data_IF_050734655224
#
_entry.id   IF_050734655224
#
_cell.length_a   1.000
_cell.length_b   1.000
_cell.length_c   1.000
_cell.angle_alpha   90.00
_cell.angle_beta   90.00
_cell.angle_gamma   90.00
#
_symmetry.space_group_name_H-M   'P 1'
#
loop_
_entity.id
_entity.type
_entity.pdbx_description
1 polymer ?
#
# COMPACT_ATOMS: atom_id res chain seq x y z
N UNK A 1 20.04 12.39 -1.78
CA UNK A 1 19.14 10.94 -0.90
C UNK A 1 17.64 11.28 -0.90
N UNK A 2 16.80 10.50 -1.37
CA UNK A 2 15.22 10.88 -1.05
C UNK A 2 15.10 11.80 -0.18
N UNK A 3 15.34 11.75 1.47
CA UNK A 3 14.96 12.49 2.57
C UNK A 3 15.83 13.74 2.71
N UNK A 4 16.72 13.93 1.90
CA UNK A 4 17.15 15.09 1.55
C UNK A 4 16.83 16.20 0.47
N UNK A 5 15.70 15.87 -0.10
CA UNK A 5 14.96 16.72 -1.38
C UNK A 5 13.93 17.80 -0.56
N UNK A 6 13.68 18.87 -1.26
CA UNK A 6 13.49 20.16 -0.95
C UNK A 6 11.61 19.83 -0.76
N UNK A 7 11.12 20.93 -0.13
CA UNK A 7 9.95 20.78 0.53
C UNK A 7 8.85 20.66 -0.84
N UNK A 8 9.13 21.84 -1.41
CA UNK A 8 9.25 22.03 -2.68
C UNK A 8 8.70 20.37 -3.74
N UNK A 9 10.01 20.14 -4.07
CA UNK A 9 10.51 18.56 -4.66
C UNK A 9 9.29 17.74 -4.19
N UNK A 10 9.21 17.28 -2.67
CA UNK A 10 8.04 16.64 -2.35
C UNK A 10 6.70 16.88 -3.10
N UNK A 11 6.49 18.52 -2.98
CA UNK A 11 5.32 18.87 -3.22
C UNK A 11 4.54 18.62 -4.83
N UNK A 12 5.75 18.45 -5.39
CA UNK A 12 5.77 18.24 -6.50
C UNK A 12 5.38 16.82 -6.86
N UNK A 13 5.98 15.76 -6.69
CA UNK A 13 6.08 14.28 -6.91
C UNK A 13 6.14 13.57 -5.41
N UNK A 14 5.02 13.26 -4.64
CA UNK A 14 5.03 12.89 -3.24
C UNK A 14 4.57 12.08 -3.04
N UNK A 15 4.55 11.88 -1.44
CA UNK A 15 3.18 11.24 -1.58
C UNK A 15 3.00 11.79 -0.14
N UNK A 16 1.74 11.37 0.49
CA UNK A 16 0.97 11.90 2.18
C UNK A 16 0.28 10.42 2.70
N UNK A 17 0.41 9.76 3.41
CA UNK A 17 -0.36 8.87 4.40
C UNK A 17 -1.15 9.46 5.03
N UNK A 18 -3.00 9.52 4.70
CA UNK A 18 -3.88 10.23 5.22
C UNK A 18 -4.61 9.04 5.49
N UNK A 19 -4.99 9.70 6.91
CA UNK A 19 -6.26 9.24 8.16
C UNK A 19 -7.16 9.26 7.10
N UNK A 20 -7.50 8.54 6.40
CA UNK A 20 -9.06 8.39 5.92
C UNK A 20 -10.56 8.70 6.88
N UNK A 21 -10.89 9.81 6.91
CA UNK A 21 -11.92 10.06 7.56
C UNK A 21 -13.23 9.31 7.27
N UNK A 22 -13.99 9.22 8.03
CA UNK A 22 -15.62 7.88 7.93
C UNK A 22 -16.15 9.41 6.95
N UNK A 23 -17.22 8.59 6.37
CA UNK A 23 -17.41 9.36 5.51
C UNK A 23 -17.60 10.03 4.07
N UNK A 24 -16.76 10.45 3.47
CA UNK A 24 -16.17 10.39 2.26
C UNK A 24 -15.49 9.38 1.66
N UNK A 25 -16.19 9.22 0.33
CA UNK A 25 -15.00 8.09 -0.30
C UNK A 25 -13.50 7.95 -0.38
N UNK A 26 -12.59 7.47 -0.62
CA UNK A 26 -11.70 7.03 -1.10
C UNK A 26 -11.31 7.95 -2.24
N UNK A 27 -11.73 8.56 -3.28
CA UNK A 27 -11.63 9.34 -4.68
C UNK A 27 -12.19 10.71 -3.99
N UNK A 28 -13.14 10.76 -3.16
CA UNK A 28 -13.23 12.21 -2.59
C UNK A 28 -12.02 12.55 -1.61
N UNK A 29 -11.35 11.57 -0.58
CA UNK A 29 -10.13 12.22 0.04
C UNK A 29 -9.14 12.68 -0.63
N UNK A 30 -8.93 12.11 -1.83
CA UNK A 30 -7.64 12.30 -2.44
C UNK A 30 -8.02 13.42 -3.28
N UNK A 31 -9.26 13.60 -3.76
CA UNK A 31 -9.61 15.34 -4.28
C UNK A 31 -9.71 16.27 -3.34
N UNK A 32 -9.56 15.85 -2.57
CA UNK A 32 -9.68 17.06 -0.89
C UNK A 32 -7.91 16.88 -1.09
N UNK A 33 -7.15 15.97 -0.66
CA UNK A 33 -5.18 16.31 -0.75
C UNK A 33 -5.27 17.13 -1.89
N UNK A 34 -5.10 16.84 -3.08
CA UNK A 34 -5.29 17.66 -4.07
C UNK A 34 -5.29 19.10 -4.36
N UNK A 35 -6.94 19.30 -3.46
CA UNK A 35 -7.25 20.96 -3.48
C UNK A 35 -6.14 21.61 -2.39
N UNK A 36 -6.29 20.77 -1.02
CA UNK A 36 -5.56 21.05 -0.12
C UNK A 36 -4.09 21.71 -0.82
N UNK A 37 -2.74 20.56 -1.50
CA UNK A 37 -1.79 20.64 -1.93
C UNK A 37 -1.64 21.65 -2.82
N UNK A 38 -2.88 21.92 -3.32
CA UNK A 38 -2.89 22.70 -4.82
C UNK A 38 -2.35 21.93 -6.19
N UNK A 39 -2.01 20.66 -6.02
CA UNK A 39 -1.50 19.74 -7.12
C UNK A 39 -2.23 19.29 -8.37
N UNK A 40 -1.62 19.03 -8.88
CA UNK A 40 -2.27 19.00 -10.60
C UNK A 40 -3.45 17.25 -10.74
N UNK A 41 -2.75 16.22 -9.96
CA UNK A 41 -3.12 14.91 -9.92
C UNK A 41 -2.75 14.47 -8.66
N UNK A 42 -3.42 13.55 -8.21
CA UNK A 42 -3.42 12.79 -7.05
C UNK A 42 -4.24 11.99 -7.24
N UNK A 43 -4.00 10.24 -6.19
CA UNK A 43 -4.25 9.45 -6.68
C UNK A 43 -3.76 7.95 -5.59
N UNK A 44 -4.79 7.60 -5.45
CA UNK A 44 -4.93 6.63 -4.12
C UNK A 44 -4.29 4.79 -3.92
N UNK A 45 -4.12 4.49 -2.87
CA UNK A 45 -3.74 2.54 -3.25
C UNK A 45 -4.48 1.99 -2.75
N UNK A 46 -5.75 1.93 -3.48
CA UNK A 46 -6.70 0.94 -2.98
C UNK A 46 -8.13 1.62 -1.94
N UNK A 47 -9.47 0.96 -2.52
CA UNK A 47 -10.42 1.71 -2.18
C UNK A 47 -10.73 1.22 -0.91
N UNK A 48 -11.13 2.46 0.10
CA UNK A 48 -12.01 1.74 1.37
C UNK A 48 -13.30 2.83 0.78
N UNK A 49 -14.53 1.77 1.55
CA UNK A 49 -15.18 2.17 1.68
C UNK A 49 -15.95 3.58 2.47
N UNK A 50 -17.07 4.60 2.32
CA UNK A 50 -16.95 5.37 2.95
C UNK A 50 -17.27 5.46 4.53
N UNK A 51 -17.73 4.52 4.79
CA UNK A 51 -17.56 3.95 6.32
C UNK A 51 -16.63 3.83 6.98
N UNK A 52 -15.59 3.49 6.21
CA UNK A 52 -14.26 3.03 6.75
C UNK A 52 -13.07 3.44 6.83
N UNK A 53 -12.30 3.66 8.14
CA UNK A 53 -11.34 4.76 7.94
C UNK A 53 -10.27 4.23 8.18
N UNK A 54 -9.10 5.05 8.37
CA UNK A 54 -7.64 4.52 8.24
C UNK A 54 -6.66 4.99 7.36
N UNK A 55 -5.64 4.29 6.97
CA UNK A 55 -4.25 3.92 6.52
C UNK A 55 -4.78 4.49 4.94
N UNK A 56 -4.90 5.26 4.11
CA UNK A 56 -4.96 5.85 2.70
C UNK A 56 -3.45 6.67 2.08
N UNK A 57 -2.38 5.86 1.61
CA UNK A 57 -1.58 6.64 0.88
C UNK A 57 -1.79 7.12 -0.12
N UNK A 58 -2.01 8.64 -0.31
CA UNK A 58 -2.21 9.39 -1.79
C UNK A 58 -0.90 10.07 -2.32
N UNK A 59 -0.35 9.25 -3.87
CA UNK A 59 0.05 9.66 -4.44
C UNK A 59 -0.14 11.15 -5.14
N UNK A 60 0.75 12.33 -5.18
CA UNK A 60 0.46 12.91 -6.50
C UNK A 60 1.23 13.48 -7.44
N UNK A 61 0.96 14.16 -8.44
CA UNK A 61 2.25 14.69 -9.35
C UNK A 61 2.42 13.38 -10.08
N UNK A 62 3.42 13.14 -10.69
CA UNK A 62 4.24 11.96 -10.98
C UNK A 62 4.63 10.53 -10.68
N UNK A 63 4.26 11.05 -9.24
CA UNK A 63 4.49 9.87 -8.15
C UNK A 63 3.24 9.14 -8.09
N UNK A 64 2.30 9.50 -8.82
CA UNK A 64 0.65 8.95 -9.01
C UNK A 64 1.06 7.57 -9.97
N UNK A 65 1.97 7.70 -10.31
CA UNK A 65 2.65 5.78 -11.32
C UNK A 65 2.87 4.94 -10.27
N UNK A 66 3.60 5.27 -9.18
CA UNK A 66 3.90 3.87 -7.74
C UNK A 66 2.75 3.64 -7.34
N UNK A 67 1.54 4.35 -7.32
CA UNK A 67 0.30 3.75 -6.97
C UNK A 67 -0.22 2.41 -7.53
N UNK A 68 -0.11 1.93 -8.82
CA UNK A 68 -0.01 0.15 -8.92
C UNK A 68 0.79 -0.87 -8.22
N UNK A 69 2.06 -0.75 -7.84
CA UNK A 69 2.41 -1.29 -6.98
C UNK A 69 2.22 -1.58 -5.43
N UNK A 70 1.72 -0.58 -5.35
CA UNK A 70 0.74 -0.20 -3.82
C UNK A 70 -0.64 -1.22 -3.85
N UNK A 71 -1.02 -1.32 -4.84
CA UNK A 71 -2.81 -1.66 -5.25
C UNK A 71 -2.12 -3.18 -4.90
N UNK A 72 -1.23 -4.03 -5.08
CA UNK A 72 -0.85 -5.43 -5.11
C UNK A 72 -0.32 -5.71 -3.42
N UNK A 73 -0.40 -4.63 -2.51
CA UNK A 73 0.29 -5.28 -1.65
C UNK A 73 -0.17 -5.54 -0.63
N UNK A 74 -0.12 -6.31 0.50
CA UNK A 74 -0.34 -6.82 1.70
C UNK A 74 -1.45 -5.46 2.36
N UNK A 75 -2.29 -5.49 3.01
CA UNK A 75 -3.18 -4.65 3.43
C UNK A 75 -3.80 -5.47 5.20
N UNK A 76 -3.55 -4.71 6.45
CA UNK A 76 -4.30 -4.62 7.83
C UNK A 76 -5.50 -3.84 7.73
N UNK A 77 -6.06 -4.80 8.51
CA UNK A 77 -7.22 -4.51 9.05
C UNK A 77 -7.68 -4.71 10.55
N UNK A 78 -8.06 -3.49 11.43
CA UNK A 78 -9.21 -4.18 12.81
C UNK A 78 -10.42 -4.38 12.57
N UNK A 79 -10.90 -4.85 13.30
CA UNK A 79 -12.46 -4.77 12.46
C UNK A 79 -13.07 -5.24 14.14
N UNK A 80 -14.56 -4.93 14.01
CA UNK A 80 -15.08 -4.98 14.72
C UNK A 80 -16.48 -6.23 14.23
N UNK A 81 -16.49 -7.30 14.00
CA UNK A 81 -17.62 -8.25 13.98
C UNK A 81 -18.60 -8.96 15.09
N UNK A 82 -19.62 -8.44 14.29
CA UNK A 82 -20.93 -8.67 15.60
C UNK A 82 -21.51 -9.88 15.07
N UNK A 83 -21.53 -10.95 16.31
CA UNK A 83 -22.40 -11.99 16.35
C UNK A 83 -23.60 -11.94 15.88
N UNK A 84 -24.57 -12.54 15.70
CA UNK A 84 -26.13 -12.02 15.65
C UNK A 84 -26.66 -13.40 17.15
N UNK A 85 -25.65 -14.22 17.68
CA UNK A 85 -25.84 -14.79 18.81
C UNK A 85 -24.23 -15.16 19.32
N UNK A 86 -24.60 -15.24 20.59
CA UNK A 86 -23.29 -15.31 21.55
C UNK A 86 -23.26 -16.52 21.15
N UNK A 87 -21.74 -17.22 20.89
CA UNK A 87 -20.53 -18.18 20.68
C UNK A 87 -19.90 -18.60 21.84
N UNK A 88 -19.45 -19.46 22.52
CA UNK A 88 -18.48 -19.83 22.87
C UNK A 88 -16.98 -19.36 22.60
N UNK A 89 -16.08 -18.95 23.28
CA UNK A 89 -15.08 -17.91 22.67
C UNK A 89 -13.99 -19.65 22.24
N UNK A 90 -14.20 -21.17 22.81
CA UNK A 90 -12.94 -21.67 21.81
C UNK A 90 -13.57 -22.28 20.90
N UNK A 91 -15.12 -22.52 20.24
CA UNK A 91 -15.57 -22.86 18.80
C UNK A 91 -15.85 -21.37 18.03
N UNK A 92 -15.14 -20.16 18.16
CA UNK A 92 -14.85 -19.16 17.40
C UNK A 92 -13.36 -18.78 16.96
N UNK A 93 -12.94 -19.15 17.98
CA UNK A 93 -11.53 -19.46 18.14
C UNK A 93 -11.17 -20.72 16.86
N UNK A 94 -11.70 -21.54 17.20
CA UNK A 94 -11.34 -23.17 15.87
C UNK A 94 -12.10 -22.48 14.58
N UNK A 95 -13.24 -21.95 14.53
CA UNK A 95 -13.54 -21.24 13.12
C UNK A 95 -12.51 -20.53 12.54
N UNK A 96 -12.33 -19.12 13.55
CA UNK A 96 -11.68 -18.10 12.76
C UNK A 96 -10.36 -19.15 12.21
N UNK A 97 -9.76 -19.89 12.79
CA UNK A 97 -8.35 -20.68 12.38
C UNK A 97 -8.66 -21.75 11.07
N UNK A 98 -9.91 -21.75 10.64
CA UNK A 98 -10.16 -22.40 9.27
C UNK A 98 -9.95 -21.55 7.97
N UNK A 99 -9.48 -19.57 7.94
CA UNK A 99 -9.75 -19.02 7.46
C UNK A 99 -8.43 -17.64 7.38
N UNK A 100 -7.41 -18.85 8.14
CA UNK A 100 -5.85 -18.30 8.20
C UNK A 100 -5.63 -19.56 6.76
N UNK A 101 -4.61 -18.49 5.70
CA UNK A 101 -4.02 -19.07 4.62
C UNK A 101 -5.07 -18.69 3.49
N UNK A 102 -5.26 -19.48 2.35
CA UNK A 102 -6.07 -19.66 1.35
C UNK A 102 -7.32 -19.85 1.69
N UNK A 103 -8.60 -18.87 1.14
CA UNK A 103 -10.04 -18.76 1.58
C UNK A 103 -10.17 -18.27 -0.09
N UNK A 104 -11.83 -18.86 -0.35
CA UNK A 104 -12.43 -18.03 -1.88
C UNK A 104 -13.90 -17.36 -0.67
N UNK A 105 -13.74 -16.00 -2.14
CA UNK A 105 -14.66 -15.16 -1.58
C UNK A 105 -15.13 -14.69 -3.20
N UNK A 106 -16.56 -14.58 -3.48
CA UNK A 106 -17.33 -13.95 -4.00
C UNK A 106 -17.44 -12.22 -3.42
N UNK A 107 -17.04 -11.30 -4.59
CA UNK A 107 -17.45 -10.46 -4.65
C UNK A 107 -18.73 -9.84 -4.29
N UNK A 108 -18.78 -8.71 -3.12
CA UNK A 108 -19.91 -8.54 -2.59
C UNK A 108 -20.85 -7.96 -3.97
N UNK A 109 -22.44 -7.24 -4.08
CA UNK A 109 -22.70 -7.07 -5.35
C UNK A 109 -22.97 -5.93 -5.93
N UNK A 110 -22.18 -4.91 -4.81
CA UNK A 110 -22.00 -3.65 -4.58
C UNK A 110 -20.74 -3.30 -5.40
N UNK A 111 -19.67 -4.41 -5.82
CA UNK A 111 -18.36 -4.20 -6.02
C UNK A 111 -18.11 -3.93 -7.33
N UNK A 112 -17.64 -2.68 -7.65
CA UNK A 112 -17.16 -2.47 -9.10
C UNK A 112 -16.31 -3.30 -10.07
N UNK A 113 -16.18 -4.55 -9.31
CA UNK A 113 -15.60 -6.01 -10.17
C UNK A 113 -16.27 -6.65 -10.32
N UNK A 114 -15.59 -7.80 -11.60
CA UNK A 114 -17.14 -8.31 -12.22
C UNK A 114 -17.07 -9.52 -10.94
N UNK A 115 -17.95 -9.73 -10.95
CA UNK A 115 -18.62 -10.98 -9.39
C UNK A 115 -18.17 -12.57 -10.36
N UNK A 116 -17.10 -12.70 -9.79
CA UNK A 116 -16.13 -13.67 -9.73
C UNK A 116 -15.77 -14.29 -8.41
N UNK A 117 -15.71 -15.31 -8.22
CA UNK A 117 -15.12 -16.43 -7.15
C UNK A 117 -13.69 -15.85 -7.32
N UNK A 118 -12.90 -15.78 -6.41
CA UNK A 118 -11.34 -15.50 -6.12
C UNK A 118 -10.87 -16.17 -4.75
N UNK A 119 -9.69 -16.74 -5.00
CA UNK A 119 -9.16 -16.73 -3.69
C UNK A 119 -8.00 -15.69 -3.54
N UNK A 120 -8.17 -15.46 -2.13
CA UNK A 120 -7.38 -14.68 -1.72
C UNK A 120 -6.94 -15.31 0.02
N UNK A 121 -5.98 -14.53 0.21
CA UNK A 121 -4.66 -15.36 0.85
C UNK A 121 -4.94 -14.30 2.94
N UNK A 122 -5.59 -14.67 3.93
CA UNK A 122 -5.11 -14.27 4.73
C UNK A 122 -3.70 -14.82 5.67
N UNK A 123 -2.67 -13.85 5.89
CA UNK A 123 -1.52 -14.06 6.29
C UNK A 123 -1.75 -14.57 8.08
N UNK A 124 -2.48 -13.38 8.43
CA UNK A 124 -2.53 -13.63 9.83
C UNK A 124 -4.07 -12.95 10.52
N UNK A 125 -4.32 -13.83 10.96
CA UNK A 125 -5.81 -13.47 12.03
C UNK A 125 -5.66 -13.37 13.34
N UNK A 126 -5.69 -12.51 14.24
CA UNK A 126 -5.85 -12.27 16.01
C UNK A 126 -7.03 -11.46 16.23
N UNK A 127 -7.41 -12.96 17.74
CA UNK A 127 -8.32 -11.93 18.16
C UNK A 127 -7.93 -11.37 19.13
N UNK A 128 -8.31 -9.94 19.14
CA UNK A 128 -7.90 -9.55 20.40
C UNK A 128 -8.54 -9.08 21.48
N UNK A 129 -10.10 -8.87 21.15
CA UNK A 129 -11.20 -8.98 22.21
C UNK A 129 -12.50 -9.36 22.01
N UNK A 130 -13.28 -9.82 22.86
CA UNK A 130 -14.48 -10.55 22.57
C UNK A 130 -15.41 -10.10 23.86
N UNK A 131 -16.52 -9.00 23.30
CA UNK A 131 -17.49 -8.82 24.57
C UNK A 131 -18.39 -9.07 24.03
N UNK A 132 -19.28 -10.18 24.63
CA UNK A 132 -20.54 -10.39 24.51
C UNK A 132 -20.86 -11.24 22.66
N UNK A 133 -21.48 -10.18 22.05
CA UNK A 133 -21.18 -10.50 20.49
C UNK A 133 -20.42 -9.62 19.83
N UNK A 134 -19.68 -8.99 20.32
CA UNK A 134 -18.93 -8.08 19.94
C UNK A 134 -17.72 -8.81 19.50
N UNK A 135 -16.97 -9.31 18.86
CA UNK A 135 -15.41 -9.57 18.59
C UNK A 135 -14.88 -8.42 17.74
N UNK A 136 -13.41 -7.76 18.53
CA UNK A 136 -12.56 -6.66 17.98
C UNK A 136 -11.44 -7.76 17.06
N UNK A 137 -10.91 -7.80 15.99
CA UNK A 137 -9.47 -8.48 15.35
C UNK A 137 -9.02 -7.77 14.68
N UNK A 138 -7.74 -8.14 14.90
CA UNK A 138 -6.86 -7.63 13.36
C UNK A 138 -6.70 -9.03 12.59
N UNK A 139 -6.35 -8.31 11.22
CA UNK A 139 -6.05 -9.04 10.44
C UNK A 139 -5.05 -8.87 8.89
N UNK A 140 -4.35 -9.60 8.64
CA UNK A 140 -3.26 -8.88 7.26
C UNK A 140 -3.42 -10.00 6.19
N UNK A 141 -3.86 -9.12 5.32
CA UNK A 141 -4.60 -9.90 4.25
C UNK A 141 -4.14 -9.75 3.17
N UNK A 142 -3.77 -10.35 1.87
CA UNK A 142 -4.02 -9.94 0.76
C UNK A 142 -4.58 -9.21 -0.02
N UNK A 143 -4.07 -8.22 -1.45
CA UNK A 143 -4.96 -7.33 -1.54
C UNK A 143 -5.91 -7.54 -2.41
N UNK A 144 -6.98 -6.50 -2.01
CA UNK A 144 -8.59 -7.06 -2.66
C UNK A 144 -9.03 -8.70 -1.45
N UNK A 145 -9.05 -8.61 -0.84
CA UNK A 145 -9.75 -9.12 0.58
C UNK A 145 -10.66 -8.78 1.19
N UNK A 146 -11.97 -9.09 1.12
CA UNK A 146 -13.46 -8.33 1.25
C UNK A 146 -13.85 -8.52 3.28
N UNK A 147 -13.26 -7.72 4.14
CA UNK A 147 -12.81 -7.99 5.36
C UNK A 147 -14.75 -8.86 5.79
N UNK A 148 -15.92 -7.46 5.24
CA UNK A 148 -17.00 -7.54 5.14
C UNK A 148 -17.78 -9.20 4.97
N UNK A 149 -17.39 -9.79 4.19
CA UNK A 149 -17.64 -11.07 3.68
C UNK A 149 -16.87 -12.32 4.51
N UNK A 150 -15.56 -11.57 4.94
CA UNK A 150 -15.05 -12.51 6.11
C UNK A 150 -15.72 -12.65 6.96
N UNK A 151 -16.25 -11.60 7.42
CA UNK A 151 -17.35 -11.61 8.75
C UNK A 151 -18.61 -12.35 8.23
N UNK A 152 -19.36 -12.75 7.08
CA UNK A 152 -20.48 -13.18 6.79
C UNK A 152 -19.70 -14.47 6.92
N UNK A 153 -18.81 -15.08 5.78
CA UNK A 153 -18.56 -16.60 6.05
C UNK A 153 -18.31 -16.92 7.42
N UNK A 154 -17.33 -16.34 8.32
CA UNK A 154 -17.17 -16.46 9.89
C UNK A 154 -18.43 -17.16 10.66
N UNK A 155 -19.74 -15.76 10.38
CA UNK A 155 -20.77 -15.91 10.62
C UNK A 155 -21.39 -17.61 10.59
N UNK A 156 -21.56 -17.75 9.02
CA UNK A 156 -21.99 -18.52 8.16
C UNK A 156 -21.58 -20.15 8.98
N UNK A 157 -20.35 -20.09 9.19
CA UNK A 157 -19.54 -21.71 9.54
C UNK A 157 -20.14 -21.41 11.19
N UNK A 158 -19.86 -20.41 11.51
CA UNK A 158 -20.55 -20.48 13.37
C UNK A 158 -22.04 -20.90 13.23
N UNK A 159 -22.75 -21.15 12.47
CA UNK A 159 -24.48 -21.12 12.40
C UNK A 159 -25.48 -20.16 13.04
N UNK A 160 -24.61 -18.78 13.48
CA UNK A 160 -25.01 -17.83 14.40
C UNK A 160 -25.75 -16.52 13.43
N UNK A 161 -24.75 -16.46 11.88
CA UNK A 161 -25.05 -14.90 11.28
C UNK A 161 -24.00 -13.90 11.65
N UNK A 162 -23.60 -13.39 11.28
CA UNK A 162 -22.63 -12.16 11.67
C UNK A 162 -22.45 -11.00 10.76
N UNK A 163 -22.04 -9.83 11.07
CA UNK A 163 -21.67 -8.73 9.88
C UNK A 163 -20.19 -7.72 11.03
N UNK A 164 -19.81 -7.18 9.73
CA UNK A 164 -18.86 -6.05 9.93
C UNK A 164 -19.44 -4.82 10.66
N UNK A 165 -19.24 -4.27 11.82
CA UNK A 165 -19.69 -3.30 12.40
C UNK A 165 -18.83 -2.04 12.18
N UNK A 166 -17.37 -2.16 12.54
CA UNK A 166 -16.18 -1.48 12.34
C UNK A 166 -15.48 -1.50 11.48
N UNK A 167 -14.85 -1.26 11.07
CA UNK A 167 -13.01 -1.05 9.59
C UNK A 167 -12.09 -0.42 9.76
N UNK A 168 -11.27 -0.67 10.20
CA UNK A 168 -10.03 0.23 10.49
C UNK A 168 -9.35 0.08 9.22
N UNK A 169 -8.24 0.77 8.88
CA UNK A 169 -6.83 -0.03 7.63
C UNK A 169 -5.78 0.68 8.38
N UNK A 170 -5.06 -0.11 9.19
CA UNK A 170 -4.40 0.09 9.60
C UNK A 170 -2.84 -0.10 8.96
N UNK A 171 -2.94 -0.94 8.05
CA UNK A 171 -1.74 -0.82 7.20
C UNK A 171 -1.80 -1.09 5.52
N UNK A 172 -1.15 -0.20 4.95
CA UNK A 172 -1.83 -0.21 3.30
C UNK A 172 -0.23 -0.60 2.17
N UNK A 173 0.41 -1.91 2.47
CA UNK A 173 2.03 -2.34 1.50
C UNK A 173 2.73 -1.62 3.22
N UNK A 174 3.78 -0.67 2.67
CA UNK A 174 4.81 -0.05 3.43
C UNK A 174 4.61 0.35 4.68
N UNK A 175 3.27 1.57 4.09
CA UNK A 175 2.49 2.52 4.98
C UNK A 175 1.28 2.33 6.43
N UNK A 176 2.43 2.70 7.42
CA UNK A 176 1.12 1.85 9.16
C UNK A 176 0.75 3.29 9.59
N UNK A 177 0.14 3.36 10.60
CA UNK A 177 -0.78 4.24 11.00
C UNK A 177 0.71 5.07 11.85
N UNK A 178 1.90 4.31 12.26
CA UNK A 178 2.93 4.81 13.01
C UNK A 178 3.89 5.62 12.13
N UNK A 179 3.60 5.70 10.42
CA UNK A 179 4.97 5.97 9.78
C UNK A 179 3.54 7.65 9.11
N UNK A 180 4.10 8.58 9.85
CA UNK A 180 3.43 9.75 9.50
C UNK A 180 1.34 10.02 8.98
N UNK A 181 1.04 9.14 9.62
CA UNK A 181 -0.34 9.63 9.55
C UNK A 181 -0.76 10.83 9.50
N UNK A 182 -1.60 11.26 8.58
CA UNK A 182 -1.63 12.58 9.36
C UNK A 182 -3.89 12.59 8.66
N UNK A 183 -4.35 13.41 9.25
CA UNK A 183 -5.27 14.09 8.95
C UNK A 183 -5.55 14.74 7.75
N UNK A 184 -6.59 15.34 7.25
CA UNK A 184 -7.03 16.39 6.41
C UNK A 184 -6.85 17.48 6.86
N UNK A 185 -7.50 18.10 8.02
CA UNK A 185 -6.89 19.09 9.08
C UNK A 185 -5.78 19.55 8.80
N UNK A 186 -5.12 18.50 9.65
CA UNK A 186 -3.40 18.89 9.77
C UNK A 186 -2.86 18.90 8.38
N UNK A 187 -3.11 18.14 7.46
CA UNK A 187 -2.61 18.79 6.07
C UNK A 187 -3.16 20.25 5.40
N UNK A 188 -4.20 20.87 5.99
CA UNK A 188 -4.74 22.00 5.47
C UNK A 188 -3.77 23.11 6.38
N UNK A 189 -3.66 22.50 8.14
CA UNK A 189 -3.06 23.78 8.58
C UNK A 189 -1.49 23.47 8.41
N UNK A 190 -0.31 22.25 8.02
CA UNK A 190 0.58 22.42 7.81
C UNK A 190 1.00 23.41 5.93
N UNK A 191 -0.31 23.08 5.38
CA UNK A 191 -0.29 23.68 3.62
C UNK A 191 -0.30 25.27 4.26
N UNK A 192 -1.32 25.77 5.36
CA UNK A 192 -1.57 27.06 5.72
C UNK A 192 -0.37 28.23 6.16
N UNK A 193 0.62 27.11 7.56
CA UNK A 193 2.13 27.17 7.66
C UNK A 193 3.28 27.85 6.75
N UNK A 194 3.00 26.73 5.32
CA UNK A 194 3.70 26.73 4.09
C UNK A 194 3.26 28.09 3.60
N UNK A 195 2.58 28.35 3.20
CA UNK A 195 2.29 29.84 2.33
C UNK A 195 2.47 30.90 2.54
N UNK A 196 1.41 31.14 4.06
CA UNK A 196 1.56 32.29 5.19
C UNK A 196 2.81 32.39 5.71
N UNK A 197 2.99 31.76 6.97
CA UNK A 197 3.97 31.67 7.11
C UNK A 197 5.54 31.58 7.06
N UNK A 198 5.81 30.93 5.56
CA UNK A 198 7.05 30.65 5.06
C UNK A 198 7.70 29.08 5.84
N UNK A 199 7.10 28.69 6.81
CA UNK A 199 7.65 27.58 7.88
C UNK A 199 7.13 26.46 7.23
N UNK A 200 8.06 25.83 6.32
CA UNK A 200 8.02 24.23 5.81
C UNK A 200 7.58 23.24 6.54
N UNK A 201 8.22 23.38 7.93
CA UNK A 201 8.05 22.38 9.04
C UNK A 201 7.13 21.08 9.11
N UNK A 202 6.07 21.62 9.09
CA UNK A 202 4.81 20.83 9.40
C UNK A 202 4.31 20.28 7.99
N UNK A 203 4.77 21.04 6.73
CA UNK A 203 4.56 20.36 5.49
C UNK A 203 5.36 19.30 5.32
N UNK A 204 6.59 19.47 5.42
CA UNK A 204 7.73 18.70 5.27
C UNK A 204 7.77 17.33 6.12
N UNK A 205 6.98 17.20 7.00
CA UNK A 205 6.34 15.88 8.23
C UNK A 205 5.79 15.48 7.65
N UNK A 206 4.44 15.85 6.55
CA UNK A 206 3.04 15.27 6.26
C UNK A 206 3.84 14.69 5.01
N UNK A 207 4.49 15.60 4.47
CA UNK A 207 4.74 14.94 2.83
C UNK A 207 6.49 13.33 3.35
N UNK A 208 6.61 12.69 1.71
CA UNK A 208 7.09 11.33 2.02
C UNK A 208 7.43 11.21 0.37
N UNK A 209 9.27 11.23 0.74
CA UNK A 209 9.09 10.48 -1.20
C UNK A 209 8.94 9.38 -1.72
N UNK A 210 8.71 9.25 -2.54
CA UNK A 210 8.28 7.92 -3.96
C UNK A 210 8.87 6.90 -3.20
N UNK A 211 10.26 6.69 -2.99
CA UNK A 211 10.94 5.82 -2.45
C UNK A 211 10.13 4.83 -0.90
N UNK A 212 9.67 5.50 0.23
CA UNK A 212 8.58 4.74 1.06
C UNK A 212 7.46 3.97 0.23
N UNK A 213 7.31 4.25 -0.81
CA UNK A 213 6.27 3.24 -1.67
C UNK A 213 6.43 1.91 -2.08
N UNK A 214 7.62 1.85 -2.09
CA UNK A 214 8.37 0.61 -2.71
C UNK A 214 8.94 -0.30 -1.85
N UNK A 215 9.45 -0.14 -0.36
CA UNK A 215 10.39 -0.48 0.96
C UNK A 215 9.77 -2.13 0.68
N UNK A 216 8.49 -2.10 0.56
CA UNK A 216 8.25 -4.04 0.67
C UNK A 216 9.26 -4.71 -0.79
N UNK A 217 9.03 -3.58 -1.69
CA UNK A 217 9.87 -4.56 -2.98
C UNK A 217 11.02 -4.45 -2.84
N UNK A 218 11.80 -6.38 -3.32
CA UNK A 218 12.96 -6.44 -3.22
C UNK A 218 13.63 -5.30 -4.51
N UNK A 219 15.50 -4.88 -4.02
CA UNK A 219 15.94 -4.00 -4.34
C UNK A 219 16.83 -3.99 -5.59
N UNK A 220 17.71 -3.62 -6.28
CA UNK A 220 18.37 -3.71 -7.05
C UNK A 220 19.03 -2.26 -7.11
N UNK A 221 20.67 -1.73 -7.28
CA UNK A 221 21.22 -0.89 -7.33
C UNK A 221 22.35 -0.72 -8.38
N UNK A 222 21.83 0.22 -8.98
CA UNK A 222 22.89 0.39 -10.21
C UNK A 222 23.71 1.37 -10.23
N UNK A 223 25.25 1.54 -11.20
CA UNK A 223 26.12 2.48 -11.42
C UNK A 223 25.51 3.56 -12.16
N UNK A 224 26.08 4.37 -11.99
CA UNK A 224 25.79 5.76 -12.50
C UNK A 224 25.56 5.59 -14.16
N UNK A 225 26.47 5.35 -14.39
CA UNK A 225 26.56 4.98 -16.10
C UNK A 225 25.48 4.33 -16.77
N UNK A 226 24.64 3.34 -15.99
CA UNK A 226 23.89 3.20 -16.16
C UNK A 226 22.39 3.41 -16.56
N UNK A 227 22.46 5.02 -15.22
CA UNK A 227 21.00 5.47 -15.36
C UNK A 227 20.45 6.39 -16.35
N UNK A 228 21.00 6.87 -17.55
CA UNK A 228 20.74 7.58 -18.50
C UNK A 228 20.32 6.40 -19.46
N UNK A 229 20.69 5.31 -19.90
CA UNK A 229 20.42 4.26 -20.30
C UNK A 229 18.71 3.50 -19.77
N UNK A 230 18.22 3.31 -18.48
CA UNK A 230 17.31 3.54 -18.10
C UNK A 230 15.89 4.23 -18.02
N UNK A 231 16.53 5.54 -17.79
CA UNK A 231 15.77 6.59 -18.22
C UNK A 231 15.53 6.93 -19.77
N UNK A 232 16.26 6.69 -20.30
CA UNK A 232 15.71 6.33 -21.86
C UNK A 232 14.64 4.89 -22.18
N UNK A 233 14.22 3.75 -21.25
CA UNK A 233 13.26 2.82 -21.48
C UNK A 233 14.20 1.55 -21.36
N UNK A 234 15.47 1.75 -21.48
CA UNK A 234 15.91 0.50 -21.57
C UNK A 234 16.15 -0.61 -20.86
N UNK A 235 15.89 -1.94 -20.74
CA UNK A 235 15.63 -3.12 -19.62
C UNK A 235 17.67 -2.87 -19.15
N UNK A 236 17.19 -3.08 -17.99
CA UNK A 236 18.72 -3.32 -17.38
C UNK A 236 19.24 -4.72 -17.46
N UNK A 237 20.63 -4.66 -17.73
CA UNK A 237 21.42 -5.66 -17.85
C UNK A 237 22.51 -5.88 -16.88
N UNK A 238 22.75 -6.91 -16.96
CA UNK A 238 23.84 -7.73 -15.70
C UNK A 238 25.10 -6.37 -15.60
N UNK A 239 25.67 -6.05 -16.32
CA UNK A 239 26.76 -5.51 -15.87
C UNK A 239 26.66 -3.72 -15.58
N UNK A 240 25.16 -3.24 -15.57
CA UNK A 240 24.73 -2.58 -15.03
C UNK A 240 24.39 -2.11 -13.71
N UNK A 241 24.09 -3.24 -12.82
CA UNK A 241 23.60 -3.78 -11.59
C UNK A 241 25.13 -3.64 -10.60
N UNK A 242 25.18 -3.00 -9.51
CA UNK A 242 26.56 -3.29 -8.37
C UNK A 242 25.84 -3.37 -7.56
N UNK A 243 24.85 -3.77 -6.88
CA UNK A 243 24.12 -4.80 -6.00
C UNK A 243 22.81 -4.84 -5.93
N UNK A 244 22.51 -5.94 -5.09
CA UNK A 244 21.33 -6.27 -5.37
C UNK A 244 20.86 -7.19 -3.98
N UNK A 245 19.06 -7.67 -3.64
CA UNK A 245 18.91 -7.93 -2.78
C UNK A 245 18.52 -9.40 -3.09
N UNK A 246 18.37 -10.13 -2.21
CA UNK A 246 17.69 -11.40 -3.32
C UNK A 246 16.24 -11.40 -3.58
N UNK A 247 15.94 -12.17 -4.66
CA UNK A 247 15.29 -12.28 -5.75
C UNK A 247 14.35 -13.39 -6.44
N UNK A 248 13.45 -13.85 -6.68
CA UNK A 248 13.00 -14.99 -7.78
C UNK A 248 12.80 -13.76 -8.63
N UNK A 249 13.26 -14.88 -10.14
CA UNK A 249 12.74 -14.70 -11.54
C UNK A 249 10.97 -14.46 -11.62
N UNK A 250 10.30 -13.07 -12.07
CA UNK A 250 9.13 -12.88 -12.10
C UNK A 250 8.84 -12.03 -11.30
N UNK A 251 9.71 -11.55 -10.24
CA UNK A 251 9.40 -10.82 -8.89
C UNK A 251 9.24 -9.31 -9.78
N UNK A 252 8.73 -8.23 -8.94
CA UNK A 252 8.87 -6.94 -8.98
C UNK A 252 9.76 -6.45 -8.27
N UNK A 253 10.92 -6.06 -9.28
CA UNK A 253 11.99 -5.44 -8.66
C UNK A 253 12.07 -3.92 -8.79
N UNK A 254 12.43 -3.03 -7.17
CA UNK A 254 12.50 -1.72 -7.45
C UNK A 254 14.29 -1.64 -8.03
N UNK A 255 14.70 -0.23 -8.61
CA UNK A 255 15.75 0.03 -9.55
C UNK A 255 16.23 1.33 -9.04
N UNK A 256 17.12 0.94 -8.02
CA UNK A 256 17.63 2.63 -7.54
C UNK A 256 19.26 2.66 -7.61
N UNK A 257 19.27 4.28 -7.63
CA UNK A 257 20.56 4.65 -7.87
C UNK A 257 21.42 4.26 -6.77
N UNK A 258 23.19 4.31 -6.27
CA UNK A 258 23.75 4.63 -5.18
C UNK A 258 23.68 5.58 -3.91
N UNK A 259 23.05 6.40 -4.40
CA UNK A 259 22.05 7.39 -3.21
C UNK A 259 21.09 7.09 -2.86
N UNK A 260 20.02 5.68 -3.49
CA UNK A 260 18.93 4.97 -2.95
C UNK A 260 17.64 5.84 -3.13
N UNK A 261 17.80 6.64 -4.66
CA UNK A 261 16.82 7.61 -5.36
C UNK A 261 16.34 6.59 -6.46
N UNK A 262 14.81 6.27 -6.81
CA UNK A 262 14.12 5.44 -7.43
C UNK A 262 14.33 6.06 -8.89
N UNK A 263 14.93 4.99 -9.52
CA UNK A 263 15.06 5.47 -11.29
C UNK A 263 13.99 4.69 -11.47
N UNK A 264 13.61 3.07 -11.73
CA UNK A 264 12.90 2.42 -11.93
C UNK A 264 11.75 1.39 -11.64
N UNK A 265 10.78 0.91 -11.82
CA UNK A 265 10.40 -0.87 -11.38
C UNK A 265 10.55 -1.28 -12.49
N UNK A 266 10.59 -2.87 -12.71
CA UNK A 266 10.91 -3.92 -13.59
C UNK A 266 10.31 -5.23 -12.83
N UNK A 267 10.28 -6.30 -14.10
CA UNK A 267 10.44 -7.37 -13.56
C UNK A 267 11.74 -8.37 -13.93
N UNK A 268 11.86 -9.42 -12.65
CA UNK A 268 13.09 -9.84 -12.85
C UNK A 268 13.01 -10.54 -13.91
N UNK A 269 14.10 -10.62 -14.62
CA UNK A 269 14.18 -11.55 -15.97
C UNK A 269 14.98 -13.13 -15.53
N UNK A 270 15.82 -12.76 -14.27
CA UNK A 270 16.85 -13.58 -13.88
C UNK A 270 16.46 -13.53 -12.23
N UNK A 271 17.13 -14.66 -11.70
CA UNK A 271 17.20 -14.58 -9.98
C UNK A 271 17.88 -13.84 -9.49
N UNK A 272 18.20 -13.65 -8.37
CA UNK A 272 19.53 -13.14 -7.66
C UNK A 272 20.62 -13.51 -8.05
N UNK A 273 20.66 -15.15 -7.80
CA UNK A 273 21.64 -15.93 -8.01
C UNK A 273 22.11 -16.10 -9.29
N UNK A 274 21.43 -15.98 -10.31
CA UNK A 274 21.51 -16.02 -12.29
C UNK A 274 22.03 -14.68 -12.32
N UNK A 275 21.86 -13.65 -11.74
CA UNK A 275 22.24 -12.08 -11.78
C UNK A 275 23.85 -12.54 -11.10
N UNK A 276 24.30 -12.60 -10.22
CA UNK A 276 25.31 -13.40 -9.68
C UNK A 276 26.60 -14.45 -10.63
N UNK A 277 26.20 -14.83 -11.08
CA UNK A 277 26.28 -16.18 -11.95
C UNK A 277 26.95 -15.93 -13.55
N UNK A 278 26.12 -14.83 -13.75
CA UNK A 278 26.22 -14.83 -15.31
C UNK A 278 26.81 -12.99 -15.16
N UNK A 279 27.72 -13.13 -16.57
CA UNK A 279 28.39 -12.08 -16.88
C UNK A 279 27.22 -11.05 -17.87
N UNK A 280 26.92 -11.49 -18.58
CA UNK A 280 25.73 -10.94 -19.42
C UNK A 280 24.88 -11.38 -19.45
N UNK A 281 23.32 -10.57 -19.99
CA UNK A 281 21.87 -10.98 -20.11
C UNK A 281 21.13 -9.57 -19.42
N UNK A 282 19.83 -9.68 -20.13
CA UNK A 282 18.80 -9.00 -19.57
C UNK A 282 18.64 -9.39 -17.53
N UNK A 283 18.36 -8.78 -16.77
CA UNK A 283 18.37 -9.20 -15.66
C UNK A 283 16.98 -8.42 -14.96
N UNK A 284 16.41 -7.08 -15.21
CA UNK A 284 15.50 -6.93 -15.11
C UNK A 284 14.57 -6.17 -16.49
N UNK A 285 13.88 -6.60 -17.12
CA UNK A 285 12.53 -5.37 -17.92
C UNK A 285 11.70 -4.77 -17.21
N UNK A 286 12.43 -3.48 -17.68
CA UNK A 286 11.73 -2.21 -16.90
C UNK A 286 10.84 -2.05 -17.45
N UNK A 287 9.28 -1.95 -16.44
CA UNK A 287 8.12 -1.44 -16.54
C UNK A 287 7.72 -0.14 -16.69
N UNK A 288 8.08 0.32 -15.89
CA UNK A 288 7.97 2.30 -15.05
C UNK A 288 9.26 2.69 -15.33
N UNK A 289 9.24 3.89 -15.64
CA UNK A 289 10.80 4.42 -15.28
C UNK A 289 10.28 6.18 -14.27
N UNK A 290 10.93 6.38 -13.46
CA UNK A 290 10.00 7.36 -12.12
C UNK A 290 11.40 8.29 -12.48
N UNK A 291 12.63 8.46 -12.48
CA UNK A 291 13.66 9.31 -12.91
C UNK A 291 13.53 10.06 -14.21
N UNK A 292 13.87 11.49 -14.32
CA UNK A 292 13.81 12.27 -15.33
C UNK A 292 15.33 12.73 -15.10
N UNK A 293 16.42 12.94 -16.41
CA UNK A 293 17.74 13.56 -16.34
C UNK A 293 17.60 15.13 -16.58
#
# INVERSE_FOLDING_TARGET
>A
KPEERSTEDLLKDGIVNVDKPKGPTSHQTSDFVKKILKVNKAGHSGTLDPGVTGVQPIAFGKATRIVQFLLTAPKEYVCVMHLHKIVEEEKLREAIKQFIGKIRQLPPVKSAIKREERTREIYEFEIIEIEGQDVLFRVLCQAGTYIRKLCHDIGELLEVGAHMAELRRTQAGPFREEHNLVTLNDLTDAMHYYTEERNDKYLRYCLQPIENAITHLPKCWIFDNTILSLTNGRDLAVPGISKLENFKKGETIAVLTLKGELVAVGEAKMSAVAVNTNEKGIAIKISKVFMQL
#
